data_IF_830979209330
#
_entry.id   IF_830979209330
#
_cell.length_a   1.000
_cell.length_b   1.000
_cell.length_c   1.000
_cell.angle_alpha   90.00
_cell.angle_beta   90.00
_cell.angle_gamma   90.00
#
_symmetry.space_group_name_H-M   'P 1'
#
loop_
_entity.id
_entity.type
_entity.pdbx_description
1 polymer ?
#
# COMPACT_ATOMS: atom_id res chain seq x y z
N UNK A 1 -11.64 -4.64 -16.26
CA UNK A 1 -10.80 -5.56 -14.93
C UNK A 1 -12.02 -5.52 -13.64
N UNK A 2 -12.24 -4.07 -12.78
CA UNK A 2 -13.03 -4.18 -11.85
C UNK A 2 -14.47 -5.13 -11.96
N UNK A 3 -14.76 -5.78 -12.85
CA UNK A 3 -15.83 -6.28 -13.30
C UNK A 3 -16.01 -8.32 -13.01
N UNK A 4 -15.02 -8.07 -13.77
CA UNK A 4 -14.30 -9.71 -13.89
C UNK A 4 -13.56 -9.73 -12.55
N UNK A 5 -12.91 -9.20 -11.57
CA UNK A 5 -12.62 -9.81 -9.88
C UNK A 5 -13.79 -9.21 -9.34
N UNK A 6 -14.51 -8.91 -9.25
CA UNK A 6 -16.03 -8.57 -8.56
C UNK A 6 -16.83 -10.20 -8.76
N UNK A 7 -16.42 -11.11 -9.98
CA UNK A 7 -16.94 -12.14 -10.37
C UNK A 7 -16.00 -13.46 -10.31
N UNK A 8 -14.72 -13.43 -10.20
CA UNK A 8 -13.89 -14.45 -10.18
C UNK A 8 -13.67 -14.74 -8.56
N UNK A 9 -13.53 -13.21 -8.21
CA UNK A 9 -12.78 -12.92 -6.69
C UNK A 9 -11.76 -13.99 -6.57
N UNK A 10 -11.08 -13.62 -7.17
CA UNK A 10 -9.24 -14.39 -7.43
C UNK A 10 -8.14 -13.20 -6.92
N UNK A 11 -8.11 -14.16 -5.26
CA UNK A 11 -7.06 -13.77 -4.95
C UNK A 11 -6.21 -13.01 -5.26
N UNK A 12 -5.51 -11.23 -5.20
CA UNK A 12 -4.71 -10.65 -6.24
C UNK A 12 -3.43 -10.57 -4.98
N UNK A 13 -2.20 -10.63 -5.64
CA UNK A 13 -1.02 -9.94 -4.82
C UNK A 13 -0.81 -9.16 -4.34
N UNK A 14 0.07 -8.43 -3.80
CA UNK A 14 0.65 -6.92 -3.88
C UNK A 14 1.41 -6.91 -5.03
N UNK A 15 1.99 -7.16 -6.17
CA UNK A 15 2.65 -6.81 -7.22
C UNK A 15 1.56 -7.04 -8.04
N UNK A 16 0.44 -7.43 -8.64
CA UNK A 16 -0.84 -7.37 -9.40
C UNK A 16 -1.45 -6.41 -8.84
N UNK A 17 -1.87 -5.92 -7.30
CA UNK A 17 -2.56 -4.72 -7.07
C UNK A 17 -1.87 -3.77 -7.35
N UNK A 18 -0.61 -3.88 -7.34
CA UNK A 18 0.30 -2.05 -7.82
C UNK A 18 0.26 -1.76 -9.23
N UNK A 19 -0.03 -3.27 -10.35
CA UNK A 19 0.50 -3.21 -11.62
C UNK A 19 -1.08 -2.95 -12.12
N UNK A 20 -1.84 -3.49 -11.44
CA UNK A 20 -3.35 -2.89 -11.77
C UNK A 20 -3.92 -1.35 -11.14
N UNK A 21 -2.91 -0.87 -10.82
CA UNK A 21 -3.17 0.67 -9.77
C UNK A 21 -4.40 0.77 -9.25
N UNK A 22 -4.31 -0.73 -8.44
CA UNK A 22 -5.58 -0.84 -7.43
C UNK A 22 -4.90 -0.06 -5.48
N UNK A 23 -3.60 -0.32 -5.82
CA UNK A 23 -2.98 0.11 -4.90
C UNK A 23 -1.66 1.38 -5.09
N UNK A 24 -1.68 2.28 -4.57
CA UNK A 24 -1.01 3.54 -5.08
C UNK A 24 0.28 3.17 -3.99
N UNK A 25 0.49 2.33 -2.90
CA UNK A 25 1.92 1.95 -2.77
C UNK A 25 1.95 0.51 -1.69
N UNK A 26 3.13 0.32 -1.82
CA UNK A 26 3.26 -1.32 -0.78
C UNK A 26 3.85 -0.75 0.23
N UNK A 27 3.62 -1.34 1.69
CA UNK A 27 4.77 -1.24 2.27
C UNK A 27 5.20 -3.07 3.42
N UNK A 28 5.94 -3.04 3.99
CA UNK A 28 6.91 -3.95 4.22
C UNK A 28 5.82 -4.05 5.73
N UNK A 29 5.53 -5.58 6.17
CA UNK A 29 4.23 -5.89 6.84
C UNK A 29 4.83 -6.34 8.24
N UNK A 30 6.42 -6.26 8.49
CA UNK A 30 7.15 -5.71 9.93
C UNK A 30 7.00 -4.22 9.88
N UNK A 31 7.14 -3.34 8.78
CA UNK A 31 7.20 -1.95 9.34
C UNK A 31 6.04 -1.46 9.68
N UNK A 32 4.96 -2.04 9.26
CA UNK A 32 3.45 -1.24 8.99
C UNK A 32 3.40 -1.15 10.87
N UNK A 33 3.62 -1.63 11.41
CA UNK A 33 3.26 -0.96 13.18
C UNK A 33 4.11 0.35 13.47
N UNK A 34 4.57 0.23 12.97
CA UNK A 34 5.60 1.63 12.81
C UNK A 34 5.03 2.86 11.96
N UNK A 35 5.10 2.32 11.15
CA UNK A 35 3.94 3.32 10.05
C UNK A 35 2.69 3.74 10.39
N UNK A 36 1.84 2.93 11.44
CA UNK A 36 0.72 3.48 12.17
C UNK A 36 0.86 4.16 13.21
N UNK A 37 2.11 4.06 13.91
CA UNK A 37 2.90 4.69 15.45
C UNK A 37 2.99 6.06 14.81
N UNK A 38 3.88 6.42 13.69
CA UNK A 38 3.94 7.37 12.71
C UNK A 38 2.65 8.33 12.14
N UNK A 39 1.71 7.61 11.70
CA UNK A 39 0.55 8.20 11.78
C UNK A 39 -0.19 9.05 12.72
N UNK A 40 -0.22 8.14 14.11
CA UNK A 40 -0.96 8.55 15.27
C UNK A 40 -0.62 9.41 16.12
N UNK A 41 1.00 9.63 16.18
CA UNK A 41 1.60 10.92 16.74
C UNK A 41 1.24 11.79 15.39
N UNK A 42 0.76 11.92 14.66
CA UNK A 42 -0.24 13.34 13.79
C UNK A 42 -1.62 13.73 14.59
N UNK A 43 -1.15 15.15 15.04
CA UNK A 43 -2.21 15.38 16.09
C UNK A 43 -3.03 16.16 14.69
N UNK A 44 -3.25 16.71 13.40
CA UNK A 44 -4.08 17.68 12.67
C UNK A 44 -3.28 17.27 11.01
N UNK A 45 -4.25 16.61 10.56
CA UNK A 45 -4.32 16.34 9.01
C UNK A 45 -3.31 17.21 8.46
N UNK A 46 -1.80 16.71 8.34
CA UNK A 46 -0.40 17.52 7.50
C UNK A 46 -0.45 16.59 6.15
N UNK A 47 -0.55 16.43 5.64
CA UNK A 47 -0.38 16.55 3.98
C UNK A 47 1.25 15.80 3.49
N UNK A 48 1.80 17.20 3.66
CA UNK A 48 3.12 16.57 3.83
C UNK A 48 3.63 15.56 4.64
N UNK A 49 3.63 15.91 5.70
CA UNK A 49 4.29 14.57 6.63
C UNK A 49 3.48 13.30 5.84
N UNK A 50 2.20 13.37 5.96
CA UNK A 50 2.17 12.03 4.95
C UNK A 50 2.28 11.08 4.05
N UNK A 51 2.30 12.35 2.99
CA UNK A 51 3.84 12.34 1.94
C UNK A 51 4.63 11.49 2.26
N UNK A 52 5.63 12.38 3.56
CA UNK A 52 6.77 11.59 3.90
C UNK A 52 7.18 10.57 4.78
N UNK A 53 5.84 10.10 5.10
CA UNK A 53 5.74 8.99 5.95
C UNK A 53 5.37 7.78 4.90
N UNK A 54 4.41 7.98 4.02
CA UNK A 54 4.66 6.96 2.43
C UNK A 54 6.09 6.80 1.95
N UNK A 55 7.07 8.20 1.55
CA UNK A 55 8.25 7.79 0.83
C UNK A 55 9.10 6.88 1.99
N UNK A 56 8.61 6.97 3.63
CA UNK A 56 9.80 6.66 4.40
C UNK A 56 9.30 4.35 4.60
N UNK A 57 8.47 4.92 4.21
CA UNK A 57 8.02 3.17 4.44
C UNK A 57 7.28 2.63 3.25
N UNK A 58 6.99 2.99 2.44
CA UNK A 58 6.84 2.35 0.65
C UNK A 58 8.07 1.52 0.24
N UNK A 59 7.68 0.46 0.16
CA UNK A 59 8.65 -0.54 -0.55
C UNK A 59 8.30 -0.52 -2.24
N UNK A 60 9.60 -0.66 -3.07
CA UNK A 60 9.51 -1.29 -4.72
C UNK A 60 8.61 -2.68 -3.93
N UNK A 61 7.75 -3.09 -4.71
CA UNK A 61 6.77 -3.99 -5.18
C UNK A 61 6.98 -4.74 -6.03
N UNK A 62 7.51 -5.44 -5.86
CA UNK A 62 7.96 -6.60 -7.51
C UNK A 62 6.39 -7.13 -8.40
N UNK A 63 6.28 -7.64 -9.08
CA UNK A 63 5.21 -8.72 -9.64
C UNK A 63 6.08 -9.75 -9.27
N UNK A 64 5.21 -10.54 -8.20
CA UNK A 64 5.27 -12.04 -7.83
C UNK A 64 5.17 -12.86 -8.69
N UNK A 65 5.38 -12.63 -9.90
CA UNK A 65 4.91 -13.95 -10.87
C UNK A 65 5.07 -15.29 -10.34
N UNK A 66 3.84 -16.03 -9.74
CA UNK A 66 3.61 -16.92 -9.46
C UNK A 66 2.44 -18.09 -10.34
#
# INVERSE_FOLDING_TARGET
MGEWLALTGTPLGAGDAMALGLADHGLAVDQLASAWDALAELQFVDVAYITQCFATFSIAVSQEET
#
